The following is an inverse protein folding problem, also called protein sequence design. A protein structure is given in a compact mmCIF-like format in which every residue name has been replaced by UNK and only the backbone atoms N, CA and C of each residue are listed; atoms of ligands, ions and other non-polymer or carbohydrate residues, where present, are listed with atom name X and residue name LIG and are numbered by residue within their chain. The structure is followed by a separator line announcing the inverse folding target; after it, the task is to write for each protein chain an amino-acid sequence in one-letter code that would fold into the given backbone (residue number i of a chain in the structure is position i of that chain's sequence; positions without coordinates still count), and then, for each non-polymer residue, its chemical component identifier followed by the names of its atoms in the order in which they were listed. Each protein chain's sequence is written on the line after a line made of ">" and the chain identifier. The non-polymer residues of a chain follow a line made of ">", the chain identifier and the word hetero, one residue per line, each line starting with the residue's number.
data_IF_448033212175
#
_entry.id   IF_448033212175
#
_cell.length_a   1.000
_cell.length_b   1.000
_cell.length_c   1.000
_cell.angle_alpha   90.00
_cell.angle_beta   90.00
_cell.angle_gamma   90.00
#
_symmetry.space_group_name_H-M   'P 1'
#
loop_
_entity.id
_entity.type
_entity.pdbx_description
1 polymer ?
#
# COMPACT_ATOMS: atom_id res chain seq x y z
N UNK A 1 17.74 30.85 7.25
CA UNK A 1 17.36 30.88 6.08
C UNK A 1 15.60 30.66 6.31
N UNK A 2 14.91 31.77 6.51
CA UNK A 2 13.20 31.49 7.06
C UNK A 2 13.17 30.61 5.65
N UNK A 3 11.99 29.13 6.13
CA UNK A 3 11.77 28.10 5.03
C UNK A 3 10.35 28.38 4.40
N UNK A 4 9.98 29.66 5.30
CA UNK A 4 8.30 30.12 5.38
C UNK A 4 7.94 31.00 4.15
N UNK A 5 9.18 31.94 3.93
CA UNK A 5 9.12 32.73 3.19
C UNK A 5 9.99 32.80 1.45
N UNK A 6 11.02 31.42 1.99
CA UNK A 6 11.68 31.40 0.74
C UNK A 6 11.31 30.01 -0.48
N UNK A 7 11.21 30.22 -1.56
CA UNK A 7 10.34 29.29 -2.54
C UNK A 7 11.44 28.22 -2.76
N UNK A 8 10.95 26.70 -2.68
CA UNK A 8 11.10 25.51 -2.11
C UNK A 8 12.65 25.27 -3.41
N UNK A 9 12.11 25.78 -4.51
CA UNK A 9 13.73 25.25 -5.51
C UNK A 9 14.76 26.78 -4.92
N UNK A 10 14.59 26.71 -3.69
CA UNK A 10 16.29 27.22 -2.72
C UNK A 10 16.31 26.88 -1.92
N UNK A 11 15.92 25.89 -1.38
CA UNK A 11 15.74 25.53 0.30
C UNK A 11 17.12 24.59 0.49
N UNK A 12 17.74 24.08 -0.87
CA UNK A 12 18.83 23.28 -1.10
C UNK A 12 19.67 23.63 -2.07
N UNK A 13 20.95 23.90 -1.67
CA UNK A 13 22.29 24.66 -2.29
C UNK A 13 22.32 23.33 -3.78
N UNK A 14 23.47 23.85 -4.45
CA UNK A 14 23.94 22.53 -5.35
C UNK A 14 24.97 21.80 -4.42
N UNK A 15 25.61 22.25 -3.31
CA UNK A 15 26.85 21.63 -2.17
C UNK A 15 25.96 21.16 -0.89
N UNK A 16 24.61 20.68 -1.06
CA UNK A 16 23.91 20.44 0.16
C UNK A 16 24.72 19.98 1.66
N UNK A 17 24.33 20.92 2.86
CA UNK A 17 25.19 20.15 4.26
C UNK A 17 24.25 19.55 5.20
N UNK A 18 24.78 18.24 6.13
CA UNK A 18 24.06 18.08 6.91
C UNK A 18 22.91 18.69 7.82
N UNK A 19 23.34 20.34 7.83
CA UNK A 19 22.84 21.11 8.53
C UNK A 19 21.28 21.92 7.54
N UNK A 20 21.52 21.71 5.99
CA UNK A 20 20.85 21.78 5.44
C UNK A 20 19.42 21.10 5.06
N UNK A 21 19.78 19.93 5.12
CA UNK A 21 19.08 18.59 5.71
C UNK A 21 18.00 18.54 6.59
N UNK A 22 19.20 18.71 7.67
CA UNK A 22 18.28 18.79 9.01
C UNK A 22 17.06 19.90 9.49
N UNK A 23 17.43 21.11 8.62
CA UNK A 23 16.60 22.48 8.79
C UNK A 23 15.35 22.31 7.86
N UNK A 24 16.11 21.28 6.46
CA UNK A 24 14.34 21.27 5.57
C UNK A 24 13.59 20.29 6.86
N UNK A 25 14.01 19.25 7.30
CA UNK A 25 13.50 18.03 7.78
C UNK A 25 12.45 18.33 8.78
N UNK A 26 13.24 19.47 9.80
CA UNK A 26 12.69 19.87 10.75
C UNK A 26 11.43 21.23 10.56
N UNK A 27 11.68 21.62 9.61
CA UNK A 27 10.54 22.64 8.69
C UNK A 27 9.23 21.75 8.27
N UNK A 28 9.27 20.48 7.79
CA UNK A 28 8.68 19.76 7.21
C UNK A 28 7.61 19.00 8.38
N UNK A 29 8.71 18.44 9.36
CA UNK A 29 8.26 17.80 10.49
C UNK A 29 6.99 19.10 11.07
N UNK A 30 7.51 20.68 11.69
CA UNK A 30 6.67 20.99 12.17
C UNK A 30 5.02 21.24 11.06
N UNK A 31 5.10 21.21 9.80
CA UNK A 31 4.30 21.50 8.98
C UNK A 31 3.57 20.26 8.62
N UNK A 32 3.71 19.04 9.40
CA UNK A 32 3.10 18.10 9.34
C UNK A 32 3.18 16.76 8.29
N UNK A 33 3.89 17.26 7.36
CA UNK A 33 4.18 16.54 5.71
C UNK A 33 4.69 15.05 6.37
N UNK A 34 5.31 14.81 7.08
CA UNK A 34 5.18 13.51 7.63
C UNK A 34 4.40 12.41 8.44
N UNK A 35 3.07 13.32 8.61
CA UNK A 35 2.00 12.77 9.45
C UNK A 35 1.15 11.94 8.45
N UNK A 36 0.96 10.66 8.38
CA UNK A 36 -0.24 9.81 7.80
C UNK A 36 -1.33 9.28 8.36
N UNK A 37 -2.60 9.92 8.10
CA UNK A 37 -3.59 9.47 8.98
C UNK A 37 -3.58 7.90 8.86
N UNK A 38 -4.00 7.40 10.10
CA UNK A 38 -4.64 5.99 9.66
C UNK A 38 -5.92 5.75 10.28
N UNK A 39 -6.51 4.96 9.26
CA UNK A 39 -7.77 4.17 9.50
C UNK A 39 -7.55 3.53 11.05
N UNK A 40 -8.71 3.37 11.59
CA UNK A 40 -8.65 2.06 13.29
C UNK A 40 -7.83 0.91 12.94
N UNK A 41 -8.33 0.82 11.33
CA UNK A 41 -7.31 -0.76 11.13
C UNK A 41 -5.56 -0.59 10.59
N UNK A 42 -5.48 0.55 10.47
CA UNK A 42 -4.15 0.77 9.85
C UNK A 42 -4.15 0.82 8.80
N UNK A 43 -4.84 0.97 7.89
CA UNK A 43 -4.79 1.34 6.40
C UNK A 43 -4.85 2.50 6.32
N UNK A 44 -4.18 3.13 5.42
CA UNK A 44 -4.21 4.57 5.03
C UNK A 44 -5.42 4.93 3.52
N UNK A 45 -6.00 5.88 3.66
CA UNK A 45 -6.60 6.53 2.49
C UNK A 45 -5.58 7.20 0.95
N UNK A 46 -5.88 6.76 0.13
CA UNK A 46 -4.90 7.41 -1.08
C UNK A 46 -4.60 8.48 -1.06
N UNK A 47 -5.53 9.49 -0.56
CA UNK A 47 -5.74 10.72 -0.29
C UNK A 47 -5.93 11.18 1.27
N UNK A 48 -5.37 12.18 2.16
CA UNK A 48 -6.03 12.84 3.05
C UNK A 48 -7.08 14.27 2.73
N UNK A 49 -8.65 14.37 3.05
CA UNK A 49 -9.30 15.06 2.95
C UNK A 49 -10.19 14.93 3.73
N UNK A 50 -11.39 15.93 3.37
CA UNK A 50 -12.53 15.80 4.55
C UNK A 50 -13.72 16.93 3.96
N UNK A 51 -14.92 16.16 4.00
CA UNK A 51 -16.06 16.91 3.43
C UNK A 51 -16.42 15.80 2.19
N UNK A 52 -17.91 16.35 1.94
CA UNK A 52 -18.65 15.41 0.90
C UNK A 52 -18.24 15.11 -0.29
N UNK A 53 -17.52 16.57 -0.89
CA UNK A 53 -16.75 16.31 -2.13
C UNK A 53 -15.83 15.47 -2.06
N UNK A 54 -15.37 15.42 -0.76
CA UNK A 54 -13.63 14.18 -0.63
C UNK A 54 -14.37 12.83 -0.67
N UNK A 55 -15.49 12.49 -0.13
CA UNK A 55 -15.94 11.43 -0.35
C UNK A 55 -16.42 10.85 -1.49
N UNK A 56 -17.02 11.71 -2.48
CA UNK A 56 -17.24 11.27 -3.78
C UNK A 56 -16.05 11.00 -4.58
N UNK A 57 -14.59 11.70 -4.40
CA UNK A 57 -13.53 11.29 -5.29
C UNK A 57 -13.12 10.24 -5.15
N UNK A 58 -13.82 9.50 -4.82
CA UNK A 58 -12.94 8.16 -4.58
C UNK A 58 -11.31 7.90 -3.59
N UNK A 59 -11.15 9.00 -3.48
CA UNK A 59 -9.69 8.88 -2.67
C UNK A 59 -9.31 8.67 -1.24
N UNK A 60 -10.76 8.40 -0.85
CA UNK A 60 -11.08 7.93 0.47
C UNK A 60 -10.86 5.94 0.39
N UNK A 61 -10.57 5.82 -0.66
CA UNK A 61 -10.42 4.18 -1.10
C UNK A 61 -9.11 3.39 -0.70
N UNK A 62 -8.66 2.64 -0.35
CA UNK A 62 -7.23 1.79 -0.31
C UNK A 62 -6.98 1.79 -1.66
N UNK A 63 -5.10 1.85 -1.81
CA UNK A 63 -4.59 1.52 -2.92
C UNK A 63 -3.64 0.54 -2.06
N UNK A 64 -3.57 -0.75 -2.48
CA UNK A 64 -2.72 -1.75 -2.40
C UNK A 64 -1.27 -1.05 -2.11
N UNK A 65 -0.85 -0.54 -3.44
CA UNK A 65 0.65 -0.22 -3.53
C UNK A 65 1.41 0.97 -2.41
N UNK A 66 0.09 2.27 -2.49
CA UNK A 66 0.17 3.00 -1.43
C UNK A 66 0.31 2.94 -0.03
N UNK A 67 -0.71 1.57 0.24
CA UNK A 67 -0.47 1.35 1.74
C UNK A 67 0.96 0.88 2.18
N UNK A 68 1.31 -0.23 0.93
CA UNK A 68 2.72 -0.52 1.06
C UNK A 68 3.89 0.21 1.36
N UNK A 69 3.90 1.10 0.39
CA UNK A 69 5.09 1.92 0.33
C UNK A 69 5.00 2.86 1.53
N UNK A 70 3.74 3.43 2.04
CA UNK A 70 3.67 4.02 3.50
C UNK A 70 4.21 3.24 4.57
N UNK A 71 3.60 2.32 4.76
CA UNK A 71 4.09 0.90 5.65
C UNK A 71 5.68 0.88 5.42
N UNK A 72 5.92 0.64 4.56
CA UNK A 72 7.28 0.44 4.35
C UNK A 72 8.16 1.60 4.83
N UNK A 73 8.26 2.87 4.34
CA UNK A 73 8.09 3.85 5.07
C UNK A 73 8.37 4.06 6.53
N UNK A 74 7.09 3.75 7.11
CA UNK A 74 7.29 3.85 8.48
C UNK A 74 8.69 2.54 9.45
N UNK A 75 8.36 1.51 8.79
CA UNK A 75 9.53 0.47 9.01
C UNK A 75 11.02 0.90 8.68
N UNK A 76 11.09 1.89 7.49
CA UNK A 76 12.63 1.73 6.94
C UNK A 76 13.07 2.61 7.63
N UNK A 77 12.41 4.19 7.91
CA UNK A 77 12.65 5.53 8.25
C UNK A 77 12.76 5.96 9.48
N UNK A 78 11.21 5.35 10.01
CA UNK A 78 11.16 5.59 11.47
C UNK A 78 11.17 3.92 12.31
N UNK A 79 11.63 2.66 11.86
CA UNK A 79 11.95 1.60 12.58
C UNK A 79 10.55 1.36 13.28
N UNK A 80 10.12 1.71 13.17
CA UNK A 80 8.43 1.39 13.78
C UNK A 80 7.64 0.45 13.02
N UNK A 81 7.78 -0.78 13.53
CA UNK A 81 7.13 -2.37 13.25
C UNK A 81 5.76 -2.36 13.39
N UNK A 82 5.07 -1.54 14.27
CA UNK A 82 3.71 -1.37 14.79
C UNK A 82 2.72 -1.01 13.57
N UNK A 83 2.71 -0.02 12.82
CA UNK A 83 2.16 0.51 11.35
C UNK A 83 2.48 -0.78 10.12
N UNK A 84 3.34 -1.01 9.73
CA UNK A 84 3.57 -1.79 9.23
C UNK A 84 2.78 -3.72 8.94
N UNK A 85 2.71 -3.80 10.59
CA UNK A 85 2.32 -5.32 10.89
C UNK A 85 1.13 -4.97 11.07
N UNK A 86 0.51 -3.57 11.01
CA UNK A 86 -1.67 -3.33 10.95
C UNK A 86 -1.85 -3.38 10.04
N UNK A 87 -1.07 -2.75 9.48
CA UNK A 87 -1.39 -2.44 7.52
C UNK A 87 -1.42 -4.09 6.78
N UNK A 88 -0.71 -5.09 6.84
CA UNK A 88 -0.33 -5.75 6.87
C UNK A 88 -1.44 -6.68 6.74
N UNK A 89 -1.54 -6.91 8.31
CA UNK A 89 -2.40 -7.80 8.68
C UNK A 89 -3.84 -7.76 8.25
N UNK A 90 -4.49 -6.63 7.97
CA UNK A 90 -5.49 -5.85 7.69
C UNK A 90 -6.14 -6.13 5.99
N UNK A 91 -4.49 -6.01 5.32
CA UNK A 91 -4.72 -6.31 3.59
C UNK A 91 -4.58 -7.78 3.88
N UNK A 92 -3.85 -8.36 4.76
CA UNK A 92 -4.37 -9.82 4.37
C UNK A 92 -5.80 -10.74 4.87
N UNK A 93 -6.02 -9.81 5.73
CA UNK A 93 -8.00 -9.76 6.35
C UNK A 93 -8.73 -9.55 4.92
N UNK A 94 -8.28 -8.57 3.92
CA UNK A 94 -9.25 -8.13 2.92
C UNK A 94 -9.09 -9.42 1.61
N UNK A 95 -7.99 -9.95 1.74
CA UNK A 95 -7.57 -11.26 0.60
C UNK A 95 -8.07 -12.64 1.09
N UNK A 96 -8.01 -12.67 2.29
CA UNK A 96 -8.55 -13.54 2.99
C UNK A 96 -9.88 -13.75 2.58
N UNK A 97 -10.86 -12.62 2.67
CA UNK A 97 -12.38 -12.43 2.66
C UNK A 97 -12.74 -12.88 1.14
N UNK A 98 -11.86 -12.06 0.14
CA UNK A 98 -12.21 -12.23 -0.99
C UNK A 98 -10.97 -13.09 -1.72
N UNK A 99 -10.80 -14.16 -1.39
CA UNK A 99 -10.19 -15.23 -1.72
C UNK A 99 -10.21 -15.84 -3.47
N UNK A 100 -11.48 -15.96 -3.41
CA UNK A 100 -12.24 -16.50 -4.26
C UNK A 100 -11.50 -15.82 -6.01
N UNK A 101 -11.24 -14.27 -6.11
CA UNK A 101 -10.68 -13.71 -7.18
C UNK A 101 -9.62 -14.14 -6.81
N UNK A 102 -8.80 -15.06 -6.24
CA UNK A 102 -7.06 -15.93 -6.61
C UNK A 102 -7.94 -17.44 -7.15
N UNK A 103 -8.59 -18.36 -6.45
CA UNK A 103 -8.97 -19.38 -6.59
C UNK A 103 -9.48 -19.54 -7.85
N UNK A 104 -10.65 -18.58 -8.18
CA UNK A 104 -11.18 -18.95 -9.63
C UNK A 104 -10.76 -18.64 -10.52
N UNK A 105 -9.55 -17.62 -10.61
CA UNK A 105 -8.94 -17.72 -12.21
C UNK A 105 -7.73 -19.02 -11.92
N UNK A 106 -7.18 -19.47 -10.74
CA UNK A 106 -6.43 -20.32 -10.84
C UNK A 106 -7.26 -21.78 -11.59
N UNK A 107 -8.37 -21.90 -10.73
CA UNK A 107 -9.05 -22.80 -11.42
C UNK A 107 -9.96 -22.42 -13.01
N UNK A 108 -9.65 -21.31 -13.36
CA UNK A 108 -9.92 -21.04 -14.73
C UNK A 108 -11.41 -20.72 -14.68
N UNK A 109 -12.30 -20.20 -13.81
CA UNK A 109 -13.81 -20.11 -14.13
C UNK A 109 -13.85 -18.84 -14.28
N UNK A 110 -12.82 -18.11 -14.17
CA UNK A 110 -13.25 -16.39 -14.73
C UNK A 110 -11.71 -16.40 -15.48
N UNK A 111 -11.73 -15.08 -16.19
CA UNK A 111 -10.71 -15.08 -17.33
C UNK A 111 -10.17 -13.91 -16.77
N UNK A 112 -8.70 -13.80 -16.18
CA UNK A 112 -7.92 -12.68 -15.71
C UNK A 112 -8.17 -11.88 -16.69
N UNK A 113 -8.38 -11.87 -17.96
CA UNK A 113 -8.26 -10.71 -18.65
C UNK A 113 -9.25 -9.78 -18.82
N UNK A 114 -10.38 -10.08 -17.95
CA UNK A 114 -11.48 -8.79 -17.48
C UNK A 114 -10.83 -8.00 -16.55
N UNK A 115 -10.53 -7.03 -16.13
CA UNK A 115 -9.75 -6.67 -14.83
C UNK A 115 -10.49 -6.94 -13.74
N UNK A 116 -11.44 -6.79 -13.46
CA UNK A 116 -12.36 -7.27 -12.19
C UNK A 116 -12.78 -8.44 -11.73
N UNK A 117 -12.39 -9.31 -12.37
CA UNK A 117 -12.07 -10.56 -12.19
C UNK A 117 -10.51 -10.77 -10.68
N UNK A 118 -9.59 -9.73 -11.38
CA UNK A 118 -8.33 -10.28 -10.64
C UNK A 118 -8.56 -9.35 -9.12
N UNK A 119 -8.14 -9.89 -8.23
CA UNK A 119 -7.73 -9.82 -6.77
C UNK A 119 -7.79 -8.01 -6.77
N UNK A 120 -8.54 -7.44 -6.49
CA UNK A 120 -8.98 -5.98 -6.29
C UNK A 120 -7.33 -5.44 -5.54
N UNK A 121 -6.84 -4.72 -6.20
CA UNK A 121 -5.85 -3.88 -6.00
C UNK A 121 -6.64 -1.80 -5.08
N UNK A 122 -7.65 -2.06 -5.50
CA UNK A 122 -8.60 -0.88 -4.63
C UNK A 122 -9.82 -1.14 -4.27
N UNK A 123 -9.97 -0.96 -2.99
CA UNK A 123 -10.84 -1.48 -1.87
C UNK A 123 -11.47 -0.39 -0.89
N UNK A 124 -12.94 -0.74 -0.51
CA UNK A 124 -12.76 0.15 0.95
C UNK A 124 -12.49 -0.16 2.06
N UNK A 125 -11.65 0.73 3.28
CA UNK A 125 -10.93 0.53 3.74
C UNK A 125 -11.30 0.51 5.26
N UNK A 126 -12.75 0.83 5.22
CA UNK A 126 -13.54 0.83 6.55
C UNK A 126 -14.17 -0.49 6.64
N UNK A 127 -14.65 -1.12 5.87
CA UNK A 127 -15.52 -2.42 6.14
C UNK A 127 -14.48 -3.65 5.23
N UNK A 128 -13.37 -3.56 4.53
CA UNK A 128 -12.85 -4.23 3.13
C UNK A 128 -13.78 -5.38 2.45
N UNK A 129 -14.75 -4.36 1.69
CA UNK A 129 -15.73 -4.81 1.11
C UNK A 129 -14.36 -4.74 -0.54
N UNK A 130 -15.04 -4.92 -1.61
CA UNK A 130 -14.69 -4.74 -2.79
C UNK A 130 -15.37 -3.75 -3.45
N UNK A 131 -15.11 -3.06 -4.49
CA UNK A 131 -16.12 -1.68 -5.10
C UNK A 131 -16.64 -2.41 -6.54
N UNK A 132 -17.69 -2.01 -6.73
CA UNK A 132 -18.86 -2.78 -7.67
C UNK A 132 -18.15 -2.26 -8.89
N UNK A 133 -17.89 -0.99 -8.91
CA UNK A 133 -17.14 -0.14 -9.84
C UNK A 133 -15.99 -0.41 -10.27
N UNK A 134 -16.00 -0.19 -12.17
CA UNK A 134 -15.07 -0.83 -12.73
C UNK A 134 -13.60 -0.21 -12.60
N UNK A 135 -13.03 -1.29 -12.57
CA UNK A 135 -11.53 -0.48 -12.27
C UNK A 135 -10.33 -1.42 -13.09
N UNK A 136 -9.31 -0.96 -13.50
CA UNK A 136 -8.32 -1.37 -14.23
C UNK A 136 -7.40 -2.15 -12.45
N UNK A 137 -7.29 -3.50 -12.44
CA UNK A 137 -6.84 -4.27 -11.54
C UNK A 137 -5.84 -5.16 -11.73
N UNK A 138 -5.47 -5.07 -13.11
CA UNK A 138 -4.36 -5.93 -13.45
C UNK A 138 -2.87 -4.57 -13.15
N UNK A 139 -2.66 -5.03 -11.68
CA UNK A 139 -1.62 -4.23 -10.55
C UNK A 139 -0.95 -5.15 -10.34
N UNK A 140 -0.20 -6.14 -11.13
CA UNK A 140 0.52 -6.96 -9.97
C UNK A 140 1.56 -6.35 -9.21
N UNK A 141 2.20 -4.79 -9.77
CA UNK A 141 3.61 -4.60 -8.45
C UNK A 141 3.13 -4.50 -7.30
N UNK A 142 1.41 -4.18 -7.02
CA UNK A 142 0.91 -3.77 -5.69
C UNK A 142 1.20 -5.30 -4.76
N UNK A 143 0.61 -6.12 -5.78
CA UNK A 143 0.61 -7.64 -5.32
C UNK A 143 2.16 -7.97 -5.11
N UNK A 144 3.03 -7.58 -5.54
CA UNK A 144 4.59 -8.08 -5.22
C UNK A 144 4.82 -7.42 -3.99
N UNK A 145 4.86 -6.15 -4.35
CA UNK A 145 5.23 -5.45 -2.81
C UNK A 145 4.53 -5.53 -1.41
N UNK A 146 3.19 -6.54 -1.89
CA UNK A 146 3.14 -6.59 -0.54
C UNK A 146 3.51 -7.85 -0.13
N UNK A 147 3.90 -9.28 -0.77
CA UNK A 147 4.65 -10.25 -0.25
C UNK A 147 6.17 -9.73 -0.09
N UNK A 148 6.47 -9.09 -0.83
CA UNK A 148 8.00 -8.16 -0.27
C UNK A 148 7.82 -7.82 1.06
N UNK A 149 7.23 -7.04 1.50
CA UNK A 149 6.78 -6.39 2.74
C UNK A 149 6.58 -7.13 3.71
N UNK A 150 5.65 -8.46 3.15
CA UNK A 150 5.84 -9.14 4.65
C UNK A 150 6.92 -10.00 4.72
N UNK A 151 8.02 -10.62 3.49
CA UNK A 151 9.23 -11.02 3.64
C UNK A 151 9.73 -10.53 4.57
N UNK A 152 9.60 -9.02 4.13
CA UNK A 152 10.74 -7.98 5.15
C UNK A 152 10.25 -7.65 6.41
N UNK A 153 8.95 -7.96 6.82
CA UNK A 153 8.15 -8.45 8.34
C UNK A 153 8.90 -9.51 9.07
N UNK A 154 8.54 -10.62 8.39
CA UNK A 154 9.38 -12.00 8.72
C UNK A 154 10.92 -11.99 9.06
N UNK A 155 11.79 -11.25 8.07
CA UNK A 155 13.53 -11.22 7.90
C UNK A 155 13.52 -10.81 9.26
N UNK A 156 12.86 -9.45 9.55
CA UNK A 156 12.97 -8.50 10.71
C UNK A 156 12.51 -9.19 11.86
N UNK A 157 12.25 -10.24 12.36
CA UNK A 157 11.51 -11.11 13.23
C UNK A 157 10.24 -10.31 13.68
N UNK A 158 9.75 -9.45 13.19
CA UNK A 158 8.19 -8.59 13.12
C UNK A 158 7.11 -9.17 13.15
N UNK A 159 7.18 -10.30 11.86
CA UNK A 159 6.24 -11.25 11.93
C UNK A 159 6.44 -12.83 11.91
N UNK A 160 5.85 -13.69 12.90
CA UNK A 160 6.56 -14.91 12.98
C UNK A 160 6.17 -15.10 11.69
N UNK A 161 6.88 -16.97 11.13
CA UNK A 161 6.39 -17.74 10.56
C UNK A 161 5.12 -18.36 10.45
N UNK A 162 4.77 -18.67 11.87
CA UNK A 162 3.37 -18.76 12.28
C UNK A 162 2.33 -18.37 12.05
N UNK A 163 2.42 -17.19 12.03
CA UNK A 163 1.20 -15.72 12.16
C UNK A 163 1.01 -15.44 10.65
N UNK A 164 1.87 -16.07 9.66
CA UNK A 164 1.78 -15.25 8.01
C UNK A 164 0.82 -16.72 7.83
N UNK A 165 -0.05 -16.08 6.63
CA UNK A 165 -1.39 -16.99 6.18
C UNK A 165 -0.18 -17.27 4.87
N UNK A 166 0.26 -18.76 5.23
CA UNK A 166 0.88 -19.32 3.96
C UNK A 166 0.24 -19.95 2.47
N UNK A 167 -1.21 -19.57 2.76
CA UNK A 167 -1.99 -20.51 2.35
C UNK A 167 -2.60 -19.18 1.20
N UNK A 168 -2.57 -18.10 1.87
CA UNK A 168 -2.79 -16.67 0.96
C UNK A 168 -1.45 -16.57 -0.10
N UNK A 169 -0.56 -16.44 0.57
CA UNK A 169 0.89 -16.65 -0.28
C UNK A 169 0.85 -17.48 -1.63
N UNK A 170 0.89 -18.53 -0.77
CA UNK A 170 0.32 -19.87 -1.54
C UNK A 170 -0.45 -19.58 -3.40
N UNK A 171 -1.64 -18.74 -2.86
CA UNK A 171 -2.67 -18.70 -3.54
C UNK A 171 -2.26 -17.53 -4.53
N UNK A 172 -1.30 -17.00 -4.35
CA UNK A 172 -0.86 -15.61 -4.86
C UNK A 172 -0.35 -15.92 -5.36
N UNK A 173 1.38 -16.59 -5.69
CA UNK A 173 1.58 -17.24 -6.54
C UNK A 173 1.37 -17.90 -7.42
N UNK A 174 0.60 -18.71 -6.81
CA UNK A 174 -0.30 -20.03 -8.34
C UNK A 174 -1.35 -19.01 -9.17
N UNK A 175 -1.96 -18.01 -8.21
CA UNK A 175 -2.37 -16.59 -9.80
C UNK A 175 -1.16 -16.53 -10.60
N UNK A 176 0.15 -15.79 -9.82
CA UNK A 176 1.28 -15.15 -11.13
C UNK A 176 1.61 -16.48 -12.09
N UNK A 177 1.53 -17.42 -11.96
CA UNK A 177 2.07 -18.91 -12.50
C UNK A 177 0.88 -18.25 -13.78
N UNK A 178 -0.03 -18.41 -13.55
CA UNK A 178 -1.47 -18.40 -14.87
C UNK A 178 -1.64 -17.16 -15.31
N UNK A 179 -1.69 -15.77 -14.95
CA UNK A 179 -1.42 -14.78 -15.44
C UNK A 179 -0.50 -14.77 -16.07
N UNK A 180 0.95 -15.50 -16.10
CA UNK A 180 2.19 -15.43 -16.68
C UNK A 180 2.63 -13.84 -15.74
N UNK A 181 3.08 -13.79 -14.70
CA UNK A 181 2.88 -12.18 -14.54
C UNK A 181 4.09 -11.54 -15.17
N UNK A 182 5.47 -12.27 -15.33
CA UNK A 182 6.47 -11.77 -16.60
C UNK A 182 6.15 -11.32 -17.77
N UNK A 183 5.03 -11.42 -18.33
CA UNK A 183 4.27 -11.20 -19.05
C UNK A 183 3.11 -10.18 -19.33
N UNK A 184 2.36 -10.14 -18.51
CA UNK A 184 1.31 -9.53 -18.43
C UNK A 184 1.32 -8.21 -17.77
N UNK A 185 0.95 -7.47 -18.42
CA UNK A 185 1.48 -5.78 -18.01
C UNK A 185 0.41 -5.34 -17.21
N UNK A 186 1.06 -4.43 -16.50
CA UNK A 186 -0.12 -3.55 -15.01
C UNK A 186 -0.29 -2.96 -16.46
N UNK A 187 -1.45 -2.44 -16.03
CA UNK A 187 -2.53 -1.35 -16.42
C UNK A 187 -2.66 0.25 -15.82
#
# INVERSE_FOLDING_TARGET
>A
MDLEVVPSSKWVSDSPTLDDIGRIKSFLTKKGTFYFPTLENGLFSAAAGEGGDFELTGYRNIWLRDNIQIAWAHLAVQNDPGIPLQCVNSITQFYARHRHRFVDIVEGRTDFQEPMNRPHIRFNGSDLSELSEKWSHAQNDALGYLLWLICELVKREHLSLAATDWTLIAQLVRYWMVVEVWTDEDS
#
